data_IF_430478012265
#
_entry.id   IF_430478012265
#
_cell.length_a   1.000
_cell.length_b   1.000
_cell.length_c   1.000
_cell.angle_alpha   90.00
_cell.angle_beta   90.00
_cell.angle_gamma   90.00
#
_symmetry.space_group_name_H-M   'P 1'
#
loop_
_entity.id
_entity.type
_entity.pdbx_description
1 polymer ?
#
# COMPACT_ATOMS: atom_id res chain seq x y z
N UNK A 1 4.40 17.65 -3.39
CA UNK A 1 2.92 18.56 -2.88
C UNK A 1 1.67 17.65 -3.69
N UNK A 2 0.83 17.02 -2.91
CA UNK A 2 0.05 16.30 -3.34
C UNK A 2 -1.93 16.97 -2.95
N UNK A 3 -2.75 16.22 -3.85
CA UNK A 3 -3.74 16.94 -3.58
C UNK A 3 -4.88 16.15 -2.67
N UNK A 4 -5.04 16.30 -1.75
CA UNK A 4 -5.75 15.33 -0.92
C UNK A 4 -7.48 15.94 -0.62
N UNK A 5 -8.01 14.84 -0.79
CA UNK A 5 -9.77 15.08 -0.14
C UNK A 5 -9.52 14.44 1.28
N UNK A 6 -9.64 15.16 2.50
CA UNK A 6 -10.02 14.62 3.43
C UNK A 6 -11.43 14.74 3.90
N UNK A 7 -12.05 13.71 4.15
CA UNK A 7 -13.70 13.36 4.61
C UNK A 7 -13.98 12.82 5.56
N UNK A 8 -14.46 13.85 7.05
CA UNK A 8 -14.84 13.17 8.39
C UNK A 8 -15.81 13.73 9.51
N UNK A 9 -16.80 13.27 9.06
CA UNK A 9 -18.01 13.51 9.88
C UNK A 9 -17.94 14.78 11.06
N UNK A 10 -16.81 14.49 12.24
CA UNK A 10 -16.37 15.57 13.16
C UNK A 10 -15.88 16.65 12.39
N UNK A 11 -16.37 17.61 12.76
CA UNK A 11 -15.56 19.20 12.39
C UNK A 11 -14.39 19.26 13.22
N UNK A 12 -14.49 18.72 14.40
CA UNK A 12 -13.18 19.24 15.35
C UNK A 12 -12.09 18.21 14.58
N UNK A 13 -11.96 17.37 14.68
CA UNK A 13 -10.81 16.36 13.94
C UNK A 13 -10.74 16.70 12.49
N UNK A 14 -11.87 17.14 11.72
CA UNK A 14 -11.23 17.05 10.62
C UNK A 14 -10.82 18.47 10.75
N UNK A 15 -10.82 20.13 11.93
CA UNK A 15 -9.88 20.65 11.59
C UNK A 15 -8.62 20.23 11.80
N UNK A 16 -8.05 19.10 13.05
CA UNK A 16 -6.93 18.79 13.56
C UNK A 16 -6.45 18.24 12.39
N UNK A 17 -6.73 17.37 11.68
CA UNK A 17 -6.29 16.94 9.89
C UNK A 17 -5.97 18.06 9.36
N UNK A 18 -6.81 18.98 8.86
CA UNK A 18 -6.82 19.84 8.01
C UNK A 18 -5.57 20.70 8.02
N UNK A 19 -5.48 20.82 9.70
CA UNK A 19 -4.08 21.77 10.03
C UNK A 19 -2.79 20.98 10.23
N UNK A 20 -2.62 19.79 10.19
CA UNK A 20 -1.85 18.94 9.48
C UNK A 20 -0.97 18.96 8.53
N UNK A 21 -2.42 18.87 7.66
CA UNK A 21 -1.84 19.07 6.08
C UNK A 21 -1.37 20.12 5.29
N UNK A 22 -2.11 21.55 6.25
CA UNK A 22 -1.80 22.73 5.56
C UNK A 22 -0.07 22.83 4.99
N UNK A 23 0.83 22.67 5.72
CA UNK A 23 1.86 22.75 5.35
C UNK A 23 2.36 22.37 4.50
N UNK A 24 2.46 21.25 3.66
CA UNK A 24 2.78 20.46 2.72
C UNK A 24 2.12 19.89 1.84
N UNK A 25 0.65 19.39 1.58
CA UNK A 25 -0.46 19.29 0.80
C UNK A 25 -1.52 20.56 0.64
N UNK A 26 -2.13 20.37 -0.74
CA UNK A 26 -3.29 21.20 -1.00
C UNK A 26 -4.22 20.33 -0.60
N UNK A 27 -5.24 20.61 -0.05
CA UNK A 27 -6.27 20.22 0.47
C UNK A 27 -7.61 20.18 0.24
N UNK A 28 -8.78 19.58 0.37
CA UNK A 28 -10.19 19.88 0.36
C UNK A 28 -10.73 19.09 1.65
N UNK A 29 -10.96 19.78 2.79
CA UNK A 29 -11.89 19.13 3.71
C UNK A 29 -13.29 19.10 3.41
N UNK A 30 -14.27 18.16 3.72
CA UNK A 30 -15.58 17.85 3.70
C UNK A 30 -15.94 16.91 4.56
N UNK A 31 -17.43 17.16 5.10
CA UNK A 31 -17.86 17.20 6.28
C UNK A 31 -18.88 15.83 6.57
N UNK A 32 -18.90 15.15 4.66
CA UNK A 32 -19.76 14.56 4.57
C UNK A 32 -19.54 13.38 3.48
N UNK A 33 -19.61 12.19 3.57
CA UNK A 33 -19.21 11.12 2.94
C UNK A 33 -19.86 11.24 1.81
N UNK A 34 -21.14 11.78 1.37
CA UNK A 34 -21.66 11.33 0.16
C UNK A 34 -21.56 12.79 -0.65
N UNK A 35 -20.89 14.09 0.05
CA UNK A 35 -20.71 15.38 -0.93
C UNK A 35 -18.86 14.88 -0.74
N UNK A 36 -18.45 14.28 -0.17
CA UNK A 36 -16.86 13.45 -0.26
C UNK A 36 -16.69 13.09 -1.90
N UNK A 37 -17.83 12.32 -1.95
CA UNK A 37 -17.86 11.07 -3.16
C UNK A 37 -17.94 12.15 -4.62
N UNK A 38 -19.12 13.42 -4.14
CA UNK A 38 -19.32 13.84 -5.72
C UNK A 38 -17.90 14.58 -5.80
N UNK A 39 -17.29 14.56 -4.85
CA UNK A 39 -16.62 15.93 -5.58
C UNK A 39 -15.14 15.27 -6.09
N UNK A 40 -15.27 13.89 -5.86
CA UNK A 40 -13.29 13.02 -6.31
C UNK A 40 -13.73 13.63 -7.53
N UNK A 41 -14.58 13.89 -8.71
CA UNK A 41 -14.21 13.76 -9.88
C UNK A 41 -13.68 15.44 -10.12
N UNK A 42 -14.59 16.17 -9.33
CA UNK A 42 -13.95 17.73 -9.54
C UNK A 42 -12.48 18.05 -9.33
N UNK A 43 -12.24 17.16 -7.98
CA UNK A 43 -11.43 17.73 -7.50
C UNK A 43 -10.04 16.72 -8.37
N UNK A 44 -10.41 15.92 -8.48
CA UNK A 44 -9.30 14.80 -8.84
C UNK A 44 -7.96 14.46 -7.66
N UNK A 45 -8.65 14.41 -6.57
CA UNK A 45 -7.32 13.51 -5.50
C UNK A 45 -6.02 12.70 -5.81
N UNK A 46 -5.26 13.08 -5.59
CA UNK A 46 -4.31 12.16 -5.39
C UNK A 46 -4.13 11.28 -4.35
N UNK A 47 -4.84 11.49 -3.78
CA UNK A 47 -5.06 10.80 -2.08
C UNK A 47 -6.34 11.25 -1.01
N UNK A 48 -6.99 10.08 -1.01
CA UNK A 48 -8.05 10.04 0.11
C UNK A 48 -7.74 9.86 1.70
N UNK A 49 -8.03 10.86 2.35
CA UNK A 49 -7.89 10.67 3.90
C UNK A 49 -9.93 10.27 4.58
N UNK A 50 -9.89 8.92 5.30
CA UNK A 50 -11.03 9.70 5.39
C UNK A 50 -11.33 8.99 6.86
N UNK A 51 -12.46 9.74 7.83
CA UNK A 51 -12.45 8.97 8.93
C UNK A 51 -13.40 7.50 8.96
N UNK A 52 -12.75 7.12 10.37
CA UNK A 52 -13.70 5.80 10.61
C UNK A 52 -13.72 5.26 11.68
N UNK A 53 -15.04 5.71 12.22
CA UNK A 53 -15.41 5.32 14.02
C UNK A 53 -17.05 4.24 13.97
N UNK A 54 -17.18 3.59 14.97
CA UNK A 54 -18.50 2.73 15.15
C UNK A 54 -19.34 2.77 14.67
N UNK A 55 -19.98 3.96 14.94
CA UNK A 55 -21.46 4.16 14.20
C UNK A 55 -21.45 4.77 12.94
N UNK A 56 -20.59 5.60 12.38
CA UNK A 56 -20.94 6.17 10.83
C UNK A 56 -20.35 5.00 9.90
N UNK A 57 -19.47 4.75 10.15
CA UNK A 57 -18.44 3.75 9.11
C UNK A 57 -17.68 3.90 8.06
N UNK A 58 -18.05 5.44 7.91
CA UNK A 58 -17.58 6.18 6.54
C UNK A 58 -16.29 5.55 5.84
N UNK A 59 -15.00 5.15 6.35
CA UNK A 59 -13.97 4.54 5.46
C UNK A 59 -14.23 2.95 4.90
N UNK A 60 -15.00 2.33 5.50
CA UNK A 60 -15.30 1.27 5.19
C UNK A 60 -16.72 1.42 3.67
N UNK A 61 -17.41 2.51 3.70
CA UNK A 61 -18.09 2.64 2.86
C UNK A 61 -17.75 3.10 1.89
N UNK A 62 -17.06 3.80 1.71
CA UNK A 62 -16.10 4.89 0.92
C UNK A 62 -15.31 3.89 -0.20
N UNK A 63 -14.17 2.75 0.45
CA UNK A 63 -14.01 1.82 0.33
C UNK A 63 -14.61 1.00 -1.03
N UNK A 64 -15.45 0.33 -0.39
CA UNK A 64 -16.62 0.04 -1.13
C UNK A 64 -17.07 0.24 -2.12
N UNK A 65 -17.91 1.83 -2.12
CA UNK A 65 -18.07 2.60 -3.15
C UNK A 65 -16.87 2.86 -4.42
N UNK A 66 -15.66 3.01 -3.84
CA UNK A 66 -14.79 3.27 -4.90
C UNK A 66 -14.33 2.12 -5.52
N UNK A 67 -14.26 0.74 -4.80
CA UNK A 67 -14.07 -0.57 -5.55
C UNK A 67 -14.87 -0.73 -6.35
N UNK A 68 -16.69 -0.75 -6.25
CA UNK A 68 -17.64 -0.87 -7.08
C UNK A 68 -17.71 -0.52 -8.77
N UNK A 69 -17.10 1.14 -8.45
CA UNK A 69 -16.93 2.15 -9.23
C UNK A 69 -15.07 2.10 -9.96
N UNK A 70 -14.50 0.78 -9.80
CA UNK A 70 -13.31 0.96 -10.39
C UNK A 70 -12.20 2.24 -10.05
N UNK A 71 -12.58 2.97 -9.15
CA UNK A 71 -11.60 4.40 -8.67
C UNK A 71 -10.93 3.82 -8.13
N UNK A 72 -9.60 4.23 -8.33
CA UNK A 72 -8.26 3.77 -8.02
C UNK A 72 -7.24 4.52 -7.37
N UNK A 73 -7.73 5.26 -6.58
CA UNK A 73 -7.22 6.71 -5.54
C UNK A 73 -7.09 5.72 -4.35
N UNK A 74 -6.01 5.77 -3.99
CA UNK A 74 -5.55 5.10 -2.94
C UNK A 74 -6.05 6.01 -1.76
N UNK A 75 -6.78 5.07 -0.48
CA UNK A 75 -7.25 5.59 0.87
C UNK A 75 -6.64 5.21 2.17
N UNK A 76 -6.49 6.30 2.98
CA UNK A 76 -5.81 6.21 4.00
C UNK A 76 -7.27 6.51 5.33
N UNK A 77 -7.00 5.15 6.12
CA UNK A 77 -8.52 5.81 6.75
C UNK A 77 -7.62 6.39 8.50
N UNK A 78 -8.49 6.97 9.39
CA UNK A 78 -8.17 7.40 9.93
C UNK A 78 -9.28 6.82 11.07
N UNK A 79 -8.59 6.00 12.05
CA UNK A 79 -9.87 5.29 13.12
C UNK A 79 -9.98 6.04 14.41
N UNK A 80 -11.13 6.79 14.68
CA UNK A 80 -11.21 7.34 16.37
C UNK A 80 -11.31 5.74 16.97
N UNK A 81 -11.80 6.38 18.18
CA UNK A 81 -12.00 5.46 19.41
C UNK A 81 -12.84 4.41 18.95
N UNK A 82 -12.87 3.49 19.27
CA UNK A 82 -13.98 2.27 19.41
C UNK A 82 -13.98 1.87 17.68
N UNK A 83 -13.28 2.17 16.50
CA UNK A 83 -12.96 1.93 15.40
C UNK A 83 -12.04 0.72 15.15
N UNK A 84 -11.35 0.43 15.94
CA UNK A 84 -10.29 -0.27 15.83
C UNK A 84 -10.80 -2.01 15.51
N UNK A 85 -11.54 -2.51 15.57
CA UNK A 85 -12.13 -3.89 15.11
C UNK A 85 -12.85 -4.07 13.92
N UNK A 86 -12.40 -2.92 13.20
CA UNK A 86 -12.68 -2.43 11.84
C UNK A 86 -11.73 -2.61 11.11
N UNK A 87 -10.26 -2.87 11.78
CA UNK A 87 -9.06 -2.64 10.83
C UNK A 87 -8.85 -3.46 9.84
N UNK A 88 -9.28 -4.96 10.24
CA UNK A 88 -8.53 -5.89 9.16
C UNK A 88 -9.84 -6.38 7.88
N UNK A 89 -10.75 -5.43 8.19
CA UNK A 89 -11.86 -5.52 7.27
C UNK A 89 -11.32 -4.63 6.04
N UNK A 90 -10.98 -2.87 7.18
CA UNK A 90 -10.75 -1.81 6.12
C UNK A 90 -9.28 -2.41 5.28
N UNK A 91 -8.26 -3.17 5.55
CA UNK A 91 -7.43 -3.35 4.67
C UNK A 91 -8.00 -4.93 3.61
N UNK A 92 -8.84 -5.36 4.05
CA UNK A 92 -9.44 -6.48 2.95
C UNK A 92 -9.90 -5.66 2.14
N UNK A 93 -10.58 -4.58 1.98
CA UNK A 93 -11.41 -3.31 1.04
C UNK A 93 -10.79 -2.71 0.47
N UNK A 94 -9.01 -2.66 0.67
CA UNK A 94 -8.35 -2.12 0.03
C UNK A 94 -8.02 -0.61 0.39
N UNK A 95 -7.93 -0.48 1.91
CA UNK A 95 -6.78 0.79 2.65
C UNK A 95 -5.50 0.57 2.23
N UNK A 96 -4.98 1.82 1.89
CA UNK A 96 -3.71 2.00 1.82
C UNK A 96 -2.96 2.33 2.58
N UNK A 97 -3.57 2.67 3.86
CA UNK A 97 -2.92 3.16 5.39
C UNK A 97 -4.06 3.36 6.55
N UNK A 98 -3.99 2.87 7.70
CA UNK A 98 -4.49 2.69 8.46
C UNK A 98 -3.81 4.13 9.64
N UNK A 99 -4.23 4.64 10.19
CA UNK A 99 -4.02 5.81 11.39
C UNK A 99 -4.67 5.86 11.98
N UNK A 100 -4.20 5.65 13.88
CA UNK A 100 -5.45 5.98 14.68
C UNK A 100 -5.08 7.23 15.39
N UNK A 101 -6.38 7.99 15.46
CA UNK A 101 -6.62 9.23 16.14
C UNK A 101 -6.13 9.10 17.66
N UNK A 102 -5.67 9.94 18.20
CA UNK A 102 -4.91 11.50 17.69
C UNK A 102 -3.74 10.79 16.70
N UNK A 103 -3.70 11.68 15.57
CA UNK A 103 -2.73 11.63 14.29
C UNK A 103 -1.87 12.69 14.41
N UNK A 104 -0.42 12.60 14.59
CA UNK A 104 0.71 13.47 14.24
C UNK A 104 0.46 13.92 12.96
N UNK A 105 1.21 14.74 12.47
CA UNK A 105 1.80 15.64 11.29
C UNK A 105 2.64 14.41 10.63
N UNK A 106 3.83 13.94 11.07
CA UNK A 106 4.55 13.26 10.61
C UNK A 106 3.71 11.74 9.77
N UNK A 107 3.15 10.89 11.18
CA UNK A 107 2.18 10.33 10.56
C UNK A 107 1.57 10.58 9.47
N UNK A 108 0.93 11.17 9.17
CA UNK A 108 -0.06 11.46 8.18
C UNK A 108 0.97 11.52 7.03
N UNK A 109 1.60 12.35 6.97
CA UNK A 109 2.97 12.81 5.56
C UNK A 109 3.25 11.33 5.71
N UNK A 110 3.56 10.39 6.44
CA UNK A 110 4.68 9.53 5.97
C UNK A 110 3.42 8.25 5.14
N UNK A 111 2.05 7.94 5.59
CA UNK A 111 1.06 7.48 5.26
C UNK A 111 0.75 7.92 3.74
N UNK A 112 0.95 9.66 3.21
CA UNK A 112 0.82 9.73 2.23
C UNK A 112 1.29 9.72 1.66
N UNK A 113 2.91 9.74 1.41
CA UNK A 113 3.85 9.33 0.89
C UNK A 113 4.43 7.88 0.22
N UNK A 114 3.77 7.07 1.47
CA UNK A 114 3.63 5.53 1.05
C UNK A 114 2.33 5.11 0.46
N UNK A 115 1.17 5.91 0.56
CA UNK A 115 0.51 5.50 -0.40
C UNK A 115 0.35 6.17 -1.56
N UNK A 116 1.06 7.47 -2.10
CA UNK A 116 1.53 7.53 -3.51
C UNK A 116 2.56 6.72 -4.15
N UNK A 117 3.23 6.10 -3.42
CA UNK A 117 4.42 5.43 -3.89
C UNK A 117 4.11 3.93 -4.14
N UNK A 118 3.00 3.91 -3.83
CA UNK A 118 2.70 2.11 -3.81
C UNK A 118 1.78 2.72 -4.75
N UNK A 119 0.62 3.49 -5.37
CA UNK A 119 -0.38 4.03 -6.46
C UNK A 119 0.67 4.20 -7.57
N UNK A 120 2.12 5.16 -7.32
CA UNK A 120 3.01 4.99 -8.86
C UNK A 120 3.09 3.70 -9.15
N UNK A 121 3.83 2.98 -8.50
CA UNK A 121 4.06 1.34 -8.27
C UNK A 121 2.84 0.67 -9.31
N UNK A 122 2.44 0.75 -8.97
CA UNK A 122 0.63 -0.11 -9.39
C UNK A 122 0.30 0.37 -10.64
N UNK A 123 0.71 1.59 -10.93
CA UNK A 123 0.33 2.61 -12.64
C UNK A 123 1.75 1.77 -13.29
N UNK A 124 2.72 1.85 -12.95
CA UNK A 124 4.14 1.67 -14.03
C UNK A 124 3.42 0.56 -14.27
N UNK A 125 2.63 -0.48 -14.07
CA UNK A 125 2.56 -2.05 -13.94
C UNK A 125 3.65 -2.81 -13.50
N UNK A 126 4.03 -4.03 -13.62
CA UNK A 126 4.63 -5.11 -13.19
C UNK A 126 6.00 -4.86 -13.58
N UNK A 127 6.85 -4.08 -12.55
CA UNK A 127 8.23 -3.72 -13.20
C UNK A 127 8.92 -4.19 -14.48
N UNK A 128 9.45 -3.43 -14.90
CA UNK A 128 10.27 -3.51 -16.72
C UNK A 128 11.10 -5.33 -16.72
N UNK A 129 10.80 -6.43 -16.90
CA UNK A 129 11.42 -7.31 -16.94
C UNK A 129 12.81 -7.07 -17.26
N UNK A 130 13.87 -7.61 -16.70
CA UNK A 130 15.37 -7.01 -16.74
C UNK A 130 15.91 -8.22 -18.09
N UNK A 131 16.69 -7.03 -18.52
CA UNK A 131 17.38 -8.03 -20.24
C UNK A 131 18.14 -9.06 -19.31
N UNK A 132 18.94 -9.50 -18.10
CA UNK A 132 19.37 -10.63 -17.50
C UNK A 132 18.09 -11.62 -17.27
N UNK A 133 16.84 -11.27 -16.63
CA UNK A 133 15.60 -12.13 -16.75
C UNK A 133 15.36 -12.45 -17.79
N UNK A 134 15.04 -11.64 -19.06
CA UNK A 134 14.81 -11.80 -20.41
C UNK A 134 15.39 -13.09 -21.33
N UNK A 135 16.86 -12.92 -20.78
CA UNK A 135 17.86 -13.64 -21.71
C UNK A 135 18.07 -15.41 -20.65
N UNK A 136 17.87 -15.27 -19.44
CA UNK A 136 18.20 -16.31 -18.82
C UNK A 136 17.09 -17.42 -18.95
N UNK A 137 17.21 -18.43 -18.87
CA UNK A 137 16.66 -19.81 -18.57
C UNK A 137 16.03 -19.17 -16.73
N UNK A 138 14.35 -19.26 -16.73
CA UNK A 138 13.80 -18.97 -15.85
C UNK A 138 13.73 -19.90 -14.97
N UNK A 139 13.75 -21.30 -15.16
CA UNK A 139 13.66 -22.19 -13.98
C UNK A 139 15.14 -22.71 -13.54
N UNK A 140 16.50 -22.31 -14.16
CA UNK A 140 18.02 -22.03 -14.03
C UNK A 140 17.91 -21.11 -13.01
N UNK A 141 17.46 -20.13 -13.35
CA UNK A 141 17.19 -18.39 -12.20
C UNK A 141 16.61 -18.93 -10.79
N UNK A 142 15.20 -19.29 -11.10
CA UNK A 142 14.37 -19.70 -9.68
C UNK A 142 15.17 -20.67 -8.85
N UNK A 143 15.58 -21.78 -9.76
CA UNK A 143 16.58 -22.66 -8.52
C UNK A 143 17.52 -22.22 -7.99
N UNK A 144 18.55 -21.03 -8.56
CA UNK A 144 19.77 -20.54 -8.57
C UNK A 144 19.54 -19.45 -7.16
N UNK A 145 18.35 -18.62 -7.48
CA UNK A 145 18.04 -17.68 -6.24
C UNK A 145 17.41 -18.51 -5.32
N UNK A 146 16.71 -19.60 -5.08
CA UNK A 146 15.84 -20.46 -3.76
C UNK A 146 17.25 -20.53 -3.09
N UNK A 147 18.54 -21.60 -3.54
CA UNK A 147 19.31 -22.18 -3.08
C UNK A 147 20.55 -21.05 -2.34
N UNK A 148 20.25 -19.75 -3.46
CA UNK A 148 21.44 -18.79 -2.76
C UNK A 148 20.90 -17.48 -2.14
N UNK A 149 19.36 -17.91 -1.45
CA UNK A 149 18.55 -16.88 -0.54
C UNK A 149 19.54 -17.15 0.78
N UNK A 150 19.63 -15.50 1.14
CA UNK A 150 20.07 -15.76 2.57
C UNK A 150 18.96 -15.29 3.42
N UNK A 151 17.94 -14.03 2.94
CA UNK A 151 16.61 -13.85 3.40
C UNK A 151 15.74 -14.86 4.05
N UNK A 152 15.20 -14.91 5.27
CA UNK A 152 14.74 -15.99 5.97
C UNK A 152 13.35 -15.88 5.68
N UNK A 153 12.53 -14.83 5.44
CA UNK A 153 11.31 -15.22 4.84
C UNK A 153 11.23 -15.72 3.02
N UNK A 154 11.99 -15.51 2.60
CA UNK A 154 12.87 -15.80 1.09
C UNK A 154 12.74 -17.06 0.51
N UNK A 155 13.01 -18.17 1.45
CA UNK A 155 13.83 -19.26 1.67
C UNK A 155 12.74 -20.29 1.07
N UNK A 156 13.47 -20.80 -0.37
CA UNK A 156 12.24 -21.64 -1.04
C UNK A 156 10.95 -20.88 -1.33
N UNK A 157 11.01 -19.69 -1.79
CA UNK A 157 9.30 -19.05 -2.09
C UNK A 157 10.01 -18.44 -3.48
N UNK A 158 10.51 -18.36 -4.12
CA UNK A 158 11.49 -17.83 -5.66
C UNK A 158 10.47 -19.15 -6.31
N UNK A 159 9.12 -18.68 -7.65
CA UNK A 159 8.61 -18.97 -8.29
C UNK A 159 8.57 -17.91 -9.32
N UNK A 160 8.07 -18.54 -10.79
CA UNK A 160 8.04 -18.11 -12.10
C UNK A 160 6.53 -18.03 -11.91
N UNK A 161 5.97 -16.24 -12.26
CA UNK A 161 4.53 -16.00 -12.20
C UNK A 161 4.41 -15.44 -13.73
N UNK A 162 3.17 -16.16 -14.11
CA UNK A 162 2.55 -15.49 -15.11
C UNK A 162 1.20 -15.00 -14.61
N UNK A 163 0.86 -13.57 -15.44
CA UNK A 163 -0.63 -13.50 -15.00
C UNK A 163 -1.53 -12.83 -15.99
N UNK A 164 -2.68 -13.40 -15.93
CA UNK A 164 -3.57 -13.24 -17.09
C UNK A 164 -4.49 -11.80 -16.73
N UNK A 165 -4.12 -10.88 -17.99
CA UNK A 165 -4.81 -9.70 -18.18
C UNK A 165 -5.85 -9.32 -18.64
N UNK A 166 -6.44 -10.44 -18.77
CA UNK A 166 -8.28 -10.53 -19.44
C UNK A 166 -7.88 -12.16 -20.27
N UNK A 167 -9.27 -11.88 -21.53
CA UNK A 167 -9.69 -12.93 -21.92
C UNK A 167 -8.46 -13.44 -23.06
N UNK A 168 -7.65 -14.52 -22.46
CA UNK A 168 -6.91 -15.62 -23.35
C UNK A 168 -4.84 -14.58 -23.19
N UNK A 169 -4.85 -13.30 -22.41
CA UNK A 169 -3.69 -12.85 -22.85
C UNK A 169 -3.08 -12.57 -21.57
N UNK A 170 -1.79 -13.69 -21.74
CA UNK A 170 -0.81 -13.55 -20.40
C UNK A 170 0.38 -12.91 -20.59
N UNK A 171 0.70 -12.52 -19.29
CA UNK A 171 2.03 -11.54 -19.42
C UNK A 171 2.74 -12.36 -19.35
N UNK A 172 4.24 -12.37 -20.16
CA UNK A 172 5.29 -12.62 -20.10
C UNK A 172 6.28 -13.71 -18.99
N UNK A 173 6.06 -14.62 -18.58
CA UNK A 173 6.85 -15.18 -17.30
C UNK A 173 7.79 -14.49 -16.98
N UNK A 174 8.03 -14.89 -15.47
CA UNK A 174 8.61 -13.73 -14.67
C UNK A 174 9.38 -14.90 -13.74
N UNK A 175 10.33 -14.08 -13.52
CA UNK A 175 10.66 -14.28 -11.73
C UNK A 175 10.21 -13.70 -10.53
N UNK A 176 9.25 -14.62 -9.50
CA UNK A 176 8.45 -13.97 -8.47
C UNK A 176 8.99 -14.29 -6.91
N UNK A 177 8.90 -13.94 -5.94
CA UNK A 177 9.31 -14.28 -4.58
C UNK A 177 8.10 -13.47 -3.77
N UNK A 178 7.26 -14.21 -3.22
CA UNK A 178 6.05 -14.04 -2.59
C UNK A 178 6.34 -13.85 -1.11
N UNK A 179 6.95 -12.90 -0.46
CA UNK A 179 7.23 -12.70 0.56
C UNK A 179 5.96 -12.49 1.78
N UNK A 180 6.09 -13.07 2.73
CA UNK A 180 5.09 -13.42 4.41
C UNK A 180 5.19 -12.11 4.93
N UNK A 181 6.49 -11.78 5.10
CA UNK A 181 7.21 -10.55 5.91
C UNK A 181 6.81 -9.32 5.55
N UNK A 182 6.80 -8.86 4.14
CA UNK A 182 6.09 -7.84 3.23
C UNK A 182 4.93 -7.68 3.68
N UNK A 183 4.14 -9.02 3.33
CA UNK A 183 2.67 -8.67 3.59
C UNK A 183 2.17 -8.49 5.59
N UNK A 184 2.88 -8.84 6.05
CA UNK A 184 2.75 -9.18 7.93
C UNK A 184 2.84 -7.02 8.04
N UNK A 185 3.88 -5.87 6.97
CA UNK A 185 4.26 -4.76 7.20
C UNK A 185 3.45 -3.90 6.76
N UNK A 186 2.16 -4.50 5.73
CA UNK A 186 1.31 -3.51 5.15
C UNK A 186 2.17 -3.14 3.79
N UNK A 187 3.30 -4.05 3.28
CA UNK A 187 4.47 -4.03 2.06
C UNK A 187 3.46 -4.74 0.73
N UNK A 188 3.87 -4.76 -0.25
CA UNK A 188 3.38 -5.58 -1.54
C UNK A 188 4.49 -6.92 -1.21
N UNK A 189 3.49 -7.85 -1.56
CA UNK A 189 4.00 -9.60 -1.02
C UNK A 189 4.78 -9.62 -1.98
N UNK A 190 4.77 -9.41 -3.40
CA UNK A 190 5.26 -9.85 -4.70
C UNK A 190 6.61 -8.88 -4.95
N UNK A 191 7.86 -10.01 -4.81
CA UNK A 191 9.02 -9.04 -4.88
C UNK A 191 9.60 -9.91 -6.31
N UNK A 192 10.33 -9.19 -7.03
CA UNK A 192 10.31 -9.53 -8.73
C UNK A 192 12.16 -9.14 -8.99
N UNK A 193 12.64 -10.12 -9.60
CA UNK A 193 13.84 -10.56 -9.64
C UNK A 193 15.29 -9.77 -9.24
N UNK A 194 14.73 -8.37 -9.57
CA UNK A 194 16.25 -7.57 -9.47
C UNK A 194 16.63 -7.15 -7.67
N UNK A 195 15.20 -6.83 -7.19
CA UNK A 195 15.23 -7.24 -5.86
C UNK A 195 15.66 -8.24 -5.46
N UNK A 196 15.31 -9.66 -5.98
CA UNK A 196 15.65 -10.89 -4.98
C UNK A 196 16.83 -11.35 -5.16
N UNK A 197 18.22 -10.89 -6.04
CA UNK A 197 19.04 -10.87 -6.74
C UNK A 197 20.00 -9.89 -5.78
N UNK A 198 19.84 -8.39 -5.51
CA UNK A 198 20.33 -7.97 -4.96
C UNK A 198 20.07 -7.60 -3.82
N UNK A 199 19.09 -7.91 -3.25
CA UNK A 199 18.67 -7.81 -1.75
C UNK A 199 18.38 -9.56 -0.91
N UNK A 200 17.27 -9.78 -1.59
CA UNK A 200 17.31 -11.14 -0.81
C UNK A 200 18.53 -12.15 -0.77
N UNK A 201 19.13 -12.18 -1.78
CA UNK A 201 19.91 -12.77 -2.07
C UNK A 201 21.46 -12.60 -1.20
N UNK A 202 21.64 -10.99 -1.45
CA UNK A 202 23.28 -10.48 -1.21
C UNK A 202 23.16 -9.82 0.43
N UNK A 203 21.95 -9.31 0.85
CA UNK A 203 22.45 -8.36 1.73
C UNK A 203 20.93 -8.06 2.31
N UNK A 204 20.13 -8.91 2.68
CA UNK A 204 18.78 -9.23 3.51
C UNK A 204 18.85 -7.92 4.68
N UNK A 205 19.86 -6.97 4.89
CA UNK A 205 19.44 -6.72 6.49
C UNK A 205 19.45 -5.11 4.85
N UNK A 206 19.11 -5.06 4.04
CA UNK A 206 18.91 -3.53 3.43
C UNK A 206 17.22 -3.89 3.08
N UNK A 207 16.60 -4.90 3.28
CA UNK A 207 15.48 -4.98 3.14
C UNK A 207 14.58 -4.52 3.94
N UNK A 208 13.28 -3.57 3.52
CA UNK A 208 12.57 -2.22 4.39
C UNK A 208 11.87 -3.01 5.43
N UNK A 209 11.09 -5.03 4.75
CA UNK A 209 10.22 -5.45 5.74
C UNK A 209 11.75 -6.12 6.83
N UNK A 210 12.15 -6.50 6.68
CA UNK A 210 13.79 -7.25 7.71
C UNK A 210 14.01 -6.14 8.55
N UNK A 211 14.14 -4.73 8.42
CA UNK A 211 14.54 -4.30 8.94
C UNK A 211 13.50 -3.26 10.22
N UNK A 212 12.21 -3.73 9.69
CA UNK A 212 11.03 -3.38 10.67
C UNK A 212 10.43 -4.59 11.10
N UNK A 213 10.80 -5.98 11.06
CA UNK A 213 10.84 -6.95 11.88
C UNK A 213 11.89 -6.52 12.95
N UNK A 214 12.84 -6.32 12.51
CA UNK A 214 14.33 -6.49 13.98
C UNK A 214 13.73 -5.35 14.93
N UNK A 215 13.38 -4.34 14.51
CA UNK A 215 13.11 -2.81 15.14
C UNK A 215 12.10 -3.80 16.27
N UNK A 216 10.65 -4.24 15.21
CA UNK A 216 9.33 -4.77 16.36
C UNK A 216 10.16 -5.89 17.64
N UNK A 217 11.64 -6.72 17.48
CA UNK A 217 12.27 -7.81 18.11
C UNK A 217 12.62 -6.72 19.20
N UNK A 218 13.29 -5.60 19.05
CA UNK A 218 14.17 -5.02 19.94
C UNK A 218 13.25 -4.05 20.98
N UNK A 219 11.91 -3.83 20.30
CA UNK A 219 11.16 -2.95 21.59
C UNK A 219 10.30 -3.85 22.24
N UNK A 220 10.38 -5.36 22.37
CA UNK A 220 9.23 -6.41 22.79
C UNK A 220 10.72 -6.94 24.14
#
# INVERSE_FOLDING_TARGET
MARVLLIHHDDMILRSLASALQKRHEFAAINNLVKGVKSITKLNPDVIIVGHDRKKKEGARLLHFLRENTVRIPVIVVVSAGGGVAQPLLMKLGAKGLLEYPVSEHEINQAIENALKNRAAELEGPRPITQEELNSNLSVLESTLNRDMKCFAGKNQVYIQSTILGVGVRTRPRIALRCSLRAEFGMDRDVYYEYIRDICCCDPEQCEAVQQFKAGRESA
#
